data_IF_998767642692
#
_entry.id   IF_998767642692
#
_cell.length_a   1.000
_cell.length_b   1.000
_cell.length_c   1.000
_cell.angle_alpha   90.00
_cell.angle_beta   90.00
_cell.angle_gamma   90.00
#
_symmetry.space_group_name_H-M   'P 1'
#
loop_
_entity.id
_entity.type
_entity.pdbx_description
1 polymer ?
#
# COMPACT_ATOMS: atom_id res chain seq x y z
N UNK A 1 9.37 5.04 15.28
CA UNK A 1 10.47 6.01 15.90
C UNK A 1 11.77 5.26 15.70
N UNK A 2 11.75 3.90 16.12
CA UNK A 2 13.00 3.37 16.57
C UNK A 2 13.26 3.15 15.06
N UNK A 3 12.71 2.61 13.88
CA UNK A 3 13.33 2.34 12.40
C UNK A 3 14.14 3.46 12.24
N UNK A 4 13.19 4.61 12.12
CA UNK A 4 13.66 6.04 11.65
C UNK A 4 14.96 6.34 12.43
N UNK A 5 15.27 6.59 13.52
CA UNK A 5 16.63 6.60 13.96
C UNK A 5 18.08 5.34 14.07
N UNK A 6 17.63 4.34 13.88
CA UNK A 6 18.28 3.44 13.52
C UNK A 6 19.20 3.70 12.08
N UNK A 7 18.62 4.22 11.49
CA UNK A 7 18.37 4.69 9.94
C UNK A 7 18.92 5.65 9.60
N UNK A 8 19.24 6.61 10.47
CA UNK A 8 20.07 8.10 11.03
C UNK A 8 18.66 9.03 10.21
N UNK A 9 17.97 8.83 9.97
CA UNK A 9 16.58 9.28 9.14
C UNK A 9 16.41 10.64 10.60
N UNK A 10 16.66 11.92 10.12
CA UNK A 10 16.40 13.14 10.88
C UNK A 10 15.65 14.32 10.37
N UNK A 11 15.13 13.79 8.45
CA UNK A 11 14.17 14.89 7.85
C UNK A 11 13.86 13.91 7.29
N UNK A 12 12.25 14.06 6.98
CA UNK A 12 11.28 13.78 6.35
C UNK A 12 10.66 14.72 5.51
N UNK A 13 10.78 14.71 4.03
CA UNK A 13 9.89 15.40 2.60
C UNK A 13 8.83 15.57 3.00
N UNK A 14 8.21 14.29 2.90
CA UNK A 14 6.15 13.84 3.55
C UNK A 14 6.33 13.15 4.76
N UNK A 15 5.32 14.04 5.44
CA UNK A 15 4.57 12.76 6.56
C UNK A 15 2.96 12.54 5.81
N UNK A 16 2.65 11.65 5.43
CA UNK A 16 1.41 11.12 5.49
C UNK A 16 0.60 10.75 5.81
N UNK A 17 -0.82 10.91 6.49
CA UNK A 17 -1.18 10.48 7.07
C UNK A 17 -2.78 10.28 6.82
N UNK A 18 -3.04 8.96 6.36
CA UNK A 18 -4.34 8.54 5.62
C UNK A 18 -5.63 8.85 6.17
N UNK A 19 -5.36 8.84 7.35
CA UNK A 19 -7.16 8.89 7.69
C UNK A 19 -6.62 9.45 9.82
N UNK A 20 -7.45 9.34 10.42
CA UNK A 20 -7.69 10.02 12.00
C UNK A 20 -7.40 8.70 12.75
N UNK A 21 -7.57 7.45 12.58
CA UNK A 21 -7.67 6.52 13.30
C UNK A 21 -6.37 6.15 14.36
N UNK A 22 -6.23 6.09 15.05
CA UNK A 22 -5.24 5.75 15.95
C UNK A 22 -4.04 5.02 16.24
N UNK A 23 -4.40 4.13 15.38
CA UNK A 23 -3.13 3.22 14.79
C UNK A 23 -2.52 3.58 13.54
N UNK A 24 -2.82 4.74 13.01
CA UNK A 24 -2.27 5.17 12.18
C UNK A 24 -1.90 6.70 12.37
N UNK A 25 -2.52 7.33 13.19
CA UNK A 25 -1.65 8.61 13.43
C UNK A 25 -0.73 8.70 14.98
N UNK A 26 -0.97 7.13 15.97
CA UNK A 26 -0.41 7.80 17.34
C UNK A 26 1.07 7.95 17.90
N UNK A 27 2.06 7.45 16.54
CA UNK A 27 3.33 8.23 16.61
C UNK A 27 3.99 9.66 15.98
N UNK A 28 2.75 9.87 15.18
CA UNK A 28 2.62 10.74 14.09
C UNK A 28 3.19 12.44 15.17
N UNK A 29 2.75 12.33 16.22
CA UNK A 29 3.30 13.57 17.42
C UNK A 29 4.37 13.73 17.80
N UNK A 30 5.54 12.24 17.94
CA UNK A 30 6.77 12.19 18.55
C UNK A 30 7.70 12.03 16.48
N UNK A 31 7.13 11.95 15.60
CA UNK A 31 7.61 12.22 14.55
C UNK A 31 7.80 13.53 14.01
N UNK A 32 6.85 14.33 14.28
CA UNK A 32 6.91 15.97 14.18
C UNK A 32 7.74 16.30 14.86
N UNK A 33 7.89 15.97 16.71
CA UNK A 33 8.55 16.26 17.71
C UNK A 33 9.98 15.94 17.59
N UNK A 34 10.39 15.40 16.72
CA UNK A 34 12.11 14.89 16.70
C UNK A 34 12.60 14.96 15.28
N UNK A 35 12.20 14.68 14.53
CA UNK A 35 12.24 15.15 13.11
C UNK A 35 11.75 15.98 12.35
N UNK A 36 13.20 16.83 11.62
CA UNK A 36 12.09 17.88 10.38
C UNK A 36 11.30 17.54 9.15
N UNK A 37 9.92 17.43 9.52
CA UNK A 37 9.41 17.50 8.46
C UNK A 37 9.02 18.35 7.88
N UNK A 38 9.21 18.17 6.43
CA UNK A 38 9.08 19.39 5.61
C UNK A 38 7.35 19.94 5.49
N UNK A 39 6.55 18.56 4.91
CA UNK A 39 5.39 18.62 4.62
C UNK A 39 4.68 17.89 5.15
N UNK A 40 3.46 17.69 5.66
CA UNK A 40 2.32 16.75 6.43
C UNK A 40 1.17 17.61 5.25
N UNK A 41 0.95 15.86 4.91
CA UNK A 41 -1.02 15.42 4.32
C UNK A 41 -1.33 14.65 4.80
N UNK A 42 -2.78 15.38 4.89
CA UNK A 42 -3.85 14.87 6.08
C UNK A 42 -5.14 15.00 5.45
N UNK A 43 -6.20 13.96 5.16
CA UNK A 43 -6.93 13.92 5.26
C UNK A 43 -8.04 15.03 5.60
N UNK A 44 -9.17 15.68 4.77
CA UNK A 44 -9.94 16.59 5.29
C UNK A 44 -10.77 16.07 6.28
N UNK A 45 -11.21 14.93 7.19
CA UNK A 45 -11.84 14.74 8.12
C UNK A 45 -10.79 14.60 9.39
N UNK A 46 -12.21 15.67 10.22
CA UNK A 46 -11.59 15.48 11.50
C UNK A 46 -11.88 14.33 12.59
N UNK A 47 -11.32 14.46 13.85
CA UNK A 47 -11.92 13.55 14.77
C UNK A 47 -11.50 14.39 16.48
N UNK A 48 -12.37 14.05 16.87
CA UNK A 48 -12.09 14.64 18.55
C UNK A 48 -11.33 13.69 19.20
N UNK A 49 -10.74 12.76 18.75
CA UNK A 49 -9.99 11.93 19.76
C UNK A 49 -8.79 12.58 20.50
N UNK A 50 -8.74 11.76 21.32
CA UNK A 50 -7.00 12.47 22.34
C UNK A 50 -6.05 12.28 21.25
N UNK A 51 -5.89 10.95 20.46
CA UNK A 51 -4.54 11.36 20.21
C UNK A 51 -4.53 11.79 18.92
N UNK A 52 -5.34 12.26 18.08
CA UNK A 52 -5.84 13.12 16.72
C UNK A 52 -5.94 14.70 17.28
N UNK A 53 -5.88 14.90 18.90
CA UNK A 53 -5.98 16.70 19.55
C UNK A 53 -4.20 16.74 19.70
N UNK A 54 -3.80 15.56 20.17
CA UNK A 54 -2.24 15.44 20.60
C UNK A 54 -0.94 16.02 19.13
N UNK A 55 -1.49 15.36 18.22
CA UNK A 55 -1.20 15.57 17.08
C UNK A 55 -1.36 16.47 16.33
N UNK A 56 -2.88 17.43 16.80
CA UNK A 56 -2.71 18.78 15.89
C UNK A 56 -2.16 19.47 16.88
N UNK A 57 -1.80 20.12 18.31
CA UNK A 57 -0.54 20.51 18.92
C UNK A 57 0.04 20.16 18.88
N UNK A 58 0.86 18.96 18.29
CA UNK A 58 2.42 19.47 17.92
C UNK A 58 2.41 19.78 16.36
N UNK A 59 1.09 19.72 15.53
CA UNK A 59 1.48 20.50 14.72
C UNK A 59 1.94 22.08 14.92
N UNK A 60 0.78 22.45 15.58
CA UNK A 60 0.88 23.99 16.06
C UNK A 60 1.98 24.38 16.52
N UNK A 61 2.87 23.74 17.26
CA UNK A 61 3.62 23.89 18.39
C UNK A 61 4.86 24.17 17.56
N UNK A 62 5.01 23.23 16.63
CA UNK A 62 6.35 23.40 15.33
C UNK A 62 6.31 24.39 14.39
N UNK A 63 4.85 25.03 14.55
CA UNK A 63 4.76 25.59 13.53
C UNK A 63 4.61 24.87 12.06
N UNK A 64 4.22 24.26 11.96
CA UNK A 64 3.62 23.35 10.54
C UNK A 64 2.56 23.55 10.17
N UNK A 65 2.62 23.71 8.72
CA UNK A 65 1.00 23.45 8.06
C UNK A 65 0.83 22.26 7.35
N UNK A 66 -0.79 21.93 7.64
CA UNK A 66 -1.50 20.65 6.60
C UNK A 66 -2.04 20.90 5.37
N UNK A 67 -1.48 20.12 5.05
CA UNK A 67 -1.86 20.21 3.52
C UNK A 67 -2.99 19.19 2.86
N UNK A 68 -4.04 19.67 2.80
CA UNK A 68 -5.24 18.34 2.10
C UNK A 68 -5.42 18.30 0.64
N UNK A 69 -4.82 16.99 -0.06
CA UNK A 69 -4.57 17.03 -0.84
C UNK A 69 -6.04 16.81 -1.66
N UNK A 70 -6.08 17.20 -3.27
CA UNK A 70 -7.12 16.57 -4.05
C UNK A 70 -6.75 15.60 -5.02
N UNK A 71 -7.86 14.69 -5.74
CA UNK A 71 -7.40 13.82 -6.21
C UNK A 71 -6.47 14.27 -7.56
N UNK A 72 -5.39 13.31 -7.85
CA UNK A 72 -4.26 14.06 -8.90
C UNK A 72 -3.37 14.88 -8.66
N UNK A 73 -3.44 15.66 -7.13
CA UNK A 73 -2.29 16.40 -6.80
C UNK A 73 -1.25 15.38 -7.10
N UNK A 74 0.00 16.00 -7.08
CA UNK A 74 1.59 15.09 -6.97
C UNK A 74 2.51 15.99 -6.55
N UNK A 75 3.53 15.05 -5.96
CA UNK A 75 5.00 15.69 -5.51
C UNK A 75 5.96 14.53 -5.74
N UNK A 76 7.13 14.87 -5.73
CA UNK A 76 8.25 14.65 -6.21
C UNK A 76 8.80 13.59 -4.68
N UNK A 77 9.79 12.63 -5.11
CA UNK A 77 10.43 12.08 -4.15
C UNK A 77 11.41 11.38 -4.64
N UNK A 78 12.64 11.57 -4.13
CA UNK A 78 13.82 11.38 -5.11
C UNK A 78 13.73 11.78 -6.81
N UNK A 79 13.74 10.26 -7.46
CA UNK A 79 13.49 10.36 -8.44
C UNK A 79 12.29 9.84 -9.33
N UNK A 80 11.40 9.67 -8.35
CA UNK A 80 10.03 9.09 -8.22
C UNK A 80 8.94 9.90 -7.98
N UNK A 81 7.82 9.75 -7.96
CA UNK A 81 6.69 10.60 -7.50
C UNK A 81 5.54 9.94 -6.81
N UNK A 82 4.93 10.67 -5.58
CA UNK A 82 3.57 10.49 -5.56
C UNK A 82 2.09 11.16 -6.09
N UNK A 83 0.96 10.23 -6.49
CA UNK A 83 0.57 10.82 -6.92
C UNK A 83 -0.89 10.59 -5.65
N UNK A 84 -1.83 11.54 -5.40
CA UNK A 84 -2.80 11.31 -4.33
C UNK A 84 -4.06 10.76 -5.82
N UNK A 85 -4.29 9.29 -5.33
CA UNK A 85 -5.66 8.80 -6.38
C UNK A 85 -6.81 8.60 -5.85
N UNK A 86 -7.10 9.09 -4.14
CA UNK A 86 -8.15 8.84 -3.50
C UNK A 86 -8.36 10.01 -2.18
N UNK A 87 -9.57 10.76 -1.95
CA UNK A 87 -8.88 11.63 -0.77
C UNK A 87 -9.83 11.48 0.31
N UNK A 88 -11.11 10.66 0.32
CA UNK A 88 -12.06 9.82 1.37
C UNK A 88 -13.21 11.25 0.94
N UNK A 89 -13.28 12.05 -0.46
CA UNK A 89 -14.28 12.43 -0.64
C UNK A 89 -15.69 11.80 -0.33
N UNK A 90 -16.25 12.40 0.34
CA UNK A 90 -17.93 12.22 0.70
C UNK A 90 -17.48 11.06 1.81
N UNK A 91 -16.66 10.35 2.41
CA UNK A 91 -16.81 9.78 3.33
C UNK A 91 -17.66 10.01 4.65
N UNK A 92 -18.41 8.55 4.98
CA UNK A 92 -18.94 8.83 5.99
C UNK A 92 -18.48 8.17 7.58
N UNK A 93 -17.16 7.15 7.18
CA UNK A 93 -16.47 7.44 8.49
C UNK A 93 -15.10 7.70 8.18
N UNK A 94 -14.00 7.02 9.58
CA UNK A 94 -12.78 7.30 9.59
C UNK A 94 -11.88 6.81 8.12
N UNK A 95 -12.19 5.52 8.53
CA UNK A 95 -11.73 4.43 7.12
C UNK A 95 -11.66 5.05 5.73
N UNK A 96 -12.96 5.18 5.64
CA UNK A 96 -13.46 5.76 4.12
C UNK A 96 -12.47 7.39 3.95
N UNK A 97 -12.09 8.29 4.89
CA UNK A 97 -11.69 9.30 4.68
C UNK A 97 -10.05 9.02 4.38
N UNK A 98 -9.35 7.68 3.71
CA UNK A 98 -8.25 7.79 3.87
C UNK A 98 -7.44 8.13 2.80
N UNK A 99 -6.47 8.49 2.56
CA UNK A 99 -5.79 9.22 1.65
C UNK A 99 -4.93 8.22 0.69
N UNK A 100 -5.49 7.80 -0.67
CA UNK A 100 -5.00 6.79 -1.38
C UNK A 100 -3.93 7.19 -2.13
N UNK A 101 -2.95 6.54 -2.55
CA UNK A 101 -1.93 7.11 -3.02
C UNK A 101 -0.68 6.06 -4.19
N UNK A 102 -0.37 6.17 -5.15
CA UNK A 102 0.29 5.89 -6.35
C UNK A 102 1.74 6.21 -6.07
N UNK A 103 2.81 5.32 -5.68
CA UNK A 103 3.98 6.00 -5.72
C UNK A 103 4.68 5.03 -6.80
N UNK A 104 5.56 6.26 -8.05
CA UNK A 104 6.22 5.85 -9.12
C UNK A 104 7.43 5.59 -8.58
N UNK A 105 8.26 5.09 -9.26
CA UNK A 105 9.67 5.63 -8.63
C UNK A 105 10.58 5.28 -10.19
N UNK A 106 9.78 5.46 -11.26
CA UNK A 106 10.40 5.22 -12.36
C UNK A 106 10.22 3.70 -13.47
N UNK A 107 10.48 2.69 -12.16
CA UNK A 107 10.84 1.43 -12.71
C UNK A 107 9.23 0.03 -12.04
N UNK A 108 9.02 0.93 -10.97
CA UNK A 108 7.97 0.09 -10.21
C UNK A 108 6.54 0.87 -9.95
N UNK A 109 5.54 0.49 -9.89
CA UNK A 109 4.64 1.35 -8.72
C UNK A 109 3.86 0.70 -7.59
N UNK A 110 4.03 0.98 -6.57
CA UNK A 110 3.28 1.03 -5.58
C UNK A 110 1.84 1.72 -4.56
N UNK A 111 1.23 0.62 -4.72
CA UNK A 111 -0.13 1.35 -4.30
C UNK A 111 -0.52 1.51 -2.65
N UNK A 112 -0.97 2.43 -2.13
CA UNK A 112 -1.41 2.85 -0.97
C UNK A 112 -3.14 3.01 -0.46
N UNK A 113 -3.49 2.42 -0.08
CA UNK A 113 -5.16 2.60 0.20
C UNK A 113 -5.77 3.16 1.55
N UNK A 114 -4.65 2.84 2.75
CA UNK A 114 -5.13 3.61 3.84
C UNK A 114 -6.38 2.46 4.44
N UNK A 115 -7.55 2.49 5.22
CA UNK A 115 -7.93 1.75 5.89
C UNK A 115 -9.53 1.60 4.59
N UNK A 116 -9.09 2.28 3.29
CA UNK A 116 -10.74 2.40 2.47
C UNK A 116 -11.22 1.04 2.27
N UNK A 117 -12.59 1.08 2.37
CA UNK A 117 -13.29 0.09 2.28
C UNK A 117 -13.92 0.08 1.11
N UNK A 118 -14.62 -1.15 0.61
CA UNK A 118 -14.66 -1.39 -0.63
C UNK A 118 -15.57 -0.46 -1.81
N UNK A 119 -16.46 0.49 -1.05
CA UNK A 119 -17.26 1.18 -1.34
C UNK A 119 -16.04 2.85 -2.24
N UNK A 120 -15.04 2.85 -1.44
CA UNK A 120 -14.20 4.08 -2.01
C UNK A 120 -13.41 3.33 -3.20
N UNK A 121 -12.41 1.84 -2.71
CA UNK A 121 -12.00 1.28 -3.96
C UNK A 121 -12.37 1.45 -5.23
N UNK A 122 -13.72 1.33 -5.45
CA UNK A 122 -14.54 1.51 -5.97
C UNK A 122 -14.25 2.75 -7.71
N UNK A 123 -14.00 3.86 -6.66
CA UNK A 123 -13.60 5.42 -6.93
C UNK A 123 -12.35 5.55 -7.53
N UNK A 124 -11.34 4.37 -6.89
CA UNK A 124 -10.10 4.90 -7.10
C UNK A 124 -9.77 4.76 -8.91
N UNK A 125 -9.12 5.22 -9.39
CA UNK A 125 -8.36 4.97 -10.69
C UNK A 125 -7.03 5.26 -10.73
N UNK A 126 -6.33 4.69 -11.62
CA UNK A 126 -4.63 4.60 -11.60
C UNK A 126 -4.36 3.28 -10.78
N UNK A 127 -4.97 2.78 -10.40
CA UNK A 127 -4.99 1.74 -9.12
C UNK A 127 -3.69 0.69 -9.72
N UNK A 128 -3.23 0.19 -11.32
CA UNK A 128 -2.28 -0.34 -12.05
C UNK A 128 -1.05 -0.15 -10.97
N UNK A 129 -0.81 -1.46 -10.03
CA UNK A 129 0.96 -1.22 -9.58
C UNK A 129 1.77 -2.95 -9.71
N UNK A 130 2.98 -2.34 -9.46
CA UNK A 130 3.90 -4.05 -9.13
C UNK A 130 3.55 -4.27 -7.46
N UNK A 131 3.27 -3.83 -6.03
CA UNK A 131 3.40 -3.94 -5.04
C UNK A 131 2.24 -3.26 -4.79
N UNK A 132 1.57 -3.83 -3.83
CA UNK A 132 0.44 -3.52 -3.05
C UNK A 132 0.58 -3.55 -1.38
N UNK A 133 0.26 -2.36 -1.00
CA UNK A 133 0.15 -2.19 0.67
C UNK A 133 -1.61 -2.66 1.04
N UNK A 134 -1.53 -4.11 1.38
CA UNK A 134 -3.09 -4.26 1.68
C UNK A 134 -4.00 -3.49 2.72
N UNK A 135 -4.96 -3.26 2.18
CA UNK A 135 -5.77 -2.14 2.58
C UNK A 135 -6.31 -2.69 3.89
N UNK A 136 -6.28 -2.16 5.01
CA UNK A 136 -7.03 -1.91 6.43
C UNK A 136 -6.71 -3.25 7.72
N UNK A 137 -5.44 -3.09 6.90
CA UNK A 137 -4.39 -4.23 8.00
C UNK A 137 -4.85 -6.32 7.07
N UNK A 138 -5.45 -5.64 5.70
CA UNK A 138 -6.00 -7.29 5.78
C UNK A 138 -7.32 -7.66 6.00
N UNK A 139 -8.08 -6.16 5.40
CA UNK A 139 -9.54 -6.58 6.57
C UNK A 139 -10.97 -7.31 5.13
N UNK A 140 -11.50 -8.10 5.50
CA UNK A 140 -12.33 -8.82 5.02
C UNK A 140 -13.42 -7.90 3.98
N UNK A 141 -13.36 -6.35 4.37
CA UNK A 141 -14.21 -5.12 4.04
C UNK A 141 -13.42 -4.56 3.19
N UNK A 142 -12.42 -4.62 3.04
CA UNK A 142 -10.92 -3.53 2.00
C UNK A 142 -10.21 -5.22 0.97
N UNK A 143 -9.89 -4.25 -0.08
CA UNK A 143 -9.23 -5.25 -0.80
C UNK A 143 -9.87 -6.19 -2.03
N UNK A 144 -10.80 -5.39 -2.31
CA UNK A 144 -12.22 -5.85 -3.07
C UNK A 144 -11.56 -6.88 -4.40
N UNK A 145 -12.69 -7.70 -5.00
CA UNK A 145 -12.10 -8.21 -6.06
C UNK A 145 -12.17 -7.18 -7.50
N UNK A 146 -13.08 -6.30 -6.99
CA UNK A 146 -12.71 -5.23 -8.17
C UNK A 146 -11.50 -4.27 -8.03
N UNK A 147 -11.04 -4.01 -6.74
CA UNK A 147 -9.86 -3.55 -7.03
C UNK A 147 -8.19 -4.42 -7.20
N UNK A 148 -8.63 -5.18 -7.20
CA UNK A 148 -7.33 -6.51 -7.45
C UNK A 148 -7.52 -6.55 -8.44
N UNK A 149 -8.71 -6.82 -9.46
CA UNK A 149 -8.31 -7.49 -10.54
C UNK A 149 -8.06 -6.04 -11.79
N UNK A 150 -8.26 -4.92 -11.37
CA UNK A 150 -7.96 -3.65 -12.29
C UNK A 150 -6.22 -3.64 -11.65
N UNK A 151 -5.64 -3.83 -10.46
CA UNK A 151 -4.42 -3.63 -10.11
C UNK A 151 -3.24 -4.10 -10.69
N UNK A 152 -3.29 -5.55 -10.53
CA UNK A 152 -2.86 -6.29 -11.45
C UNK A 152 -1.41 -6.74 -10.65
N UNK A 153 -1.42 -6.27 -9.25
CA UNK A 153 -0.34 -6.50 -8.56
C UNK A 153 -0.02 -7.78 -8.74
N UNK A 154 1.85 -8.25 -8.55
CA UNK A 154 2.12 -9.56 -8.22
C UNK A 154 2.74 -9.60 -6.96
N UNK A 155 2.77 -7.78 -5.73
CA UNK A 155 3.04 -8.60 -4.45
C UNK A 155 1.76 -7.62 -3.71
N UNK A 156 1.79 -8.25 -2.64
CA UNK A 156 1.13 -7.52 -1.74
C UNK A 156 1.29 -7.74 -0.38
N UNK A 157 1.92 -6.77 0.44
CA UNK A 157 2.56 -6.55 1.56
C UNK A 157 1.48 -5.92 2.53
N UNK A 158 0.99 -7.00 3.66
CA UNK A 158 0.27 -6.73 4.70
C UNK A 158 0.72 -6.55 6.03
N UNK A 159 0.15 -5.46 6.46
CA UNK A 159 1.13 -4.80 7.62
C UNK A 159 -0.08 -4.70 9.01
N UNK A 160 0.18 -5.94 9.74
CA UNK A 160 -0.43 -6.17 10.78
C UNK A 160 0.45 -6.57 11.95
N UNK A 161 -0.59 -6.91 13.05
CA UNK A 161 0.38 -7.33 14.60
C UNK A 161 0.28 -8.67 14.86
N UNK A 162 1.24 -9.32 15.10
CA UNK A 162 0.95 -10.55 15.59
C UNK A 162 -0.08 -10.84 16.67
N UNK A 163 -0.69 -11.71 16.22
CA UNK A 163 -1.96 -12.14 17.67
C UNK A 163 -2.90 -10.99 17.74
N UNK A 164 -3.41 -10.06 16.35
CA UNK A 164 -4.30 -8.79 16.89
C UNK A 164 -5.38 -8.78 17.33
N UNK A 165 -5.82 -8.50 17.82
CA UNK A 165 -7.41 -8.69 18.15
C UNK A 165 -8.71 -8.33 17.38
N UNK A 166 -8.65 -8.16 15.79
CA UNK A 166 -9.21 -7.82 15.08
C UNK A 166 -9.14 -9.24 13.87
N UNK A 167 -7.98 -9.77 14.34
CA UNK A 167 -8.18 -11.67 13.29
C UNK A 167 -7.38 -11.13 12.32
N UNK A 168 -6.80 -9.14 11.75
CA UNK A 168 -6.37 -9.46 10.54
C UNK A 168 -4.71 -9.96 10.49
N UNK A 169 -4.51 -10.56 9.29
CA UNK A 169 -5.12 -10.49 8.51
C UNK A 169 -6.56 -11.35 7.89
N UNK A 170 -7.61 -11.44 7.69
CA UNK A 170 -8.67 -11.85 7.46
C UNK A 170 -8.73 -13.52 6.69
N UNK A 171 -9.12 -14.18 6.46
CA UNK A 171 -9.03 -15.44 5.36
C UNK A 171 -9.25 -14.89 3.91
N UNK A 172 -10.54 -14.08 4.07
CA UNK A 172 -11.03 -13.60 2.55
C UNK A 172 -10.51 -13.15 2.20
N UNK A 173 -9.34 -12.05 2.74
CA UNK A 173 -8.34 -11.10 2.06
C UNK A 173 -7.40 -12.06 1.42
N UNK A 174 -6.72 -12.95 2.17
CA UNK A 174 -6.02 -14.01 1.79
C UNK A 174 -6.28 -14.69 0.64
N UNK A 175 -7.41 -15.20 0.86
CA UNK A 175 -8.16 -15.72 -0.39
C UNK A 175 -8.35 -15.29 -1.52
N UNK A 176 -8.13 -13.71 -1.60
CA UNK A 176 -8.64 -12.92 -2.68
C UNK A 176 -7.34 -12.81 -3.09
N UNK A 177 -6.27 -12.80 -2.50
CA UNK A 177 -4.77 -12.41 -3.15
C UNK A 177 -4.51 -13.77 -3.69
N UNK A 178 -4.67 -14.65 -3.32
CA UNK A 178 -4.40 -16.21 -3.64
C UNK A 178 -5.02 -16.34 -5.01
N UNK A 179 -6.07 -15.86 -5.30
CA UNK A 179 -7.22 -15.82 -6.47
C UNK A 179 -6.59 -15.23 -7.31
N UNK A 180 -5.38 -13.88 -6.87
CA UNK A 180 -5.02 -12.63 -8.23
C UNK A 180 -3.52 -12.79 -7.83
N UNK A 181 -3.01 -14.52 -7.75
CA UNK A 181 -1.57 -15.08 -7.69
C UNK A 181 -0.60 -13.59 -7.02
N UNK A 182 -0.68 -13.12 -6.47
CA UNK A 182 -0.09 -12.44 -5.41
C UNK A 182 0.85 -13.20 -4.76
N UNK A 183 2.10 -12.31 -4.71
CA UNK A 183 2.91 -13.18 -3.49
C UNK A 183 2.95 -11.84 -2.37
N UNK A 184 2.18 -13.01 -0.96
CA UNK A 184 1.89 -12.40 0.08
C UNK A 184 2.98 -12.24 1.44
N UNK A 185 3.49 -10.82 1.43
CA UNK A 185 4.39 -10.77 2.68
C UNK A 185 3.27 -9.89 3.80
N UNK A 186 3.80 -10.62 5.34
CA UNK A 186 3.30 -10.23 6.12
C UNK A 186 4.07 -10.09 7.34
N UNK A 187 3.46 -8.79 8.13
CA UNK A 187 4.87 -8.19 9.28
C UNK A 187 4.75 -9.02 10.74
N UNK A 188 3.24 -9.87 10.51
CA UNK A 188 3.22 -10.49 11.90
C UNK A 188 3.65 -11.87 11.97
N UNK A 189 4.30 -12.29 10.62
CA UNK A 189 4.85 -13.60 10.12
C UNK A 189 6.86 -13.53 10.18
N UNK A 190 6.77 -11.90 9.68
CA UNK A 190 8.22 -11.58 9.05
C UNK A 190 9.18 -10.81 9.98
N UNK A 191 7.81 -9.78 10.91
CA UNK A 191 8.63 -9.06 11.25
C UNK A 191 8.60 -7.36 10.15
N UNK A 192 9.98 -6.75 10.14
CA UNK A 192 9.97 -5.53 9.41
C UNK A 192 9.99 -6.21 8.21
N UNK A 193 9.57 -5.72 7.30
CA UNK A 193 9.20 -5.90 5.49
C UNK A 193 9.99 -4.90 4.56
N UNK A 194 11.14 -5.13 4.11
CA UNK A 194 11.91 -4.57 3.76
C UNK A 194 11.84 -4.41 1.75
N UNK A 195 11.37 -3.53 1.00
CA UNK A 195 11.04 -3.61 -0.32
C UNK A 195 12.15 -2.73 -0.98
N UNK A 196 13.03 -3.16 -1.85
CA UNK A 196 14.06 -2.20 -2.78
C UNK A 196 14.04 -2.73 -3.71
N UNK A 197 13.56 -1.11 -4.16
CA UNK A 197 12.85 -1.15 -5.97
C UNK A 197 14.56 -0.82 -6.65
N UNK A 198 14.79 -1.32 -7.88
CA UNK A 198 15.63 -1.46 -9.00
C UNK A 198 15.50 -1.50 -10.13
N UNK A 199 15.75 -0.91 -11.04
CA UNK A 199 15.66 -1.29 -12.58
C UNK A 199 15.23 -2.50 -12.61
N UNK A 200 14.17 -3.12 -13.18
CA UNK A 200 13.93 -4.61 -13.72
C UNK A 200 14.05 -5.79 -12.18
N UNK A 201 14.17 -5.42 -10.91
CA UNK A 201 13.99 -6.15 -9.45
C UNK A 201 13.29 -5.18 -8.37
N UNK A 202 12.39 -5.81 -7.65
CA UNK A 202 12.24 -5.73 -6.67
C UNK A 202 13.21 -6.77 -5.72
N UNK A 203 13.45 -5.98 -4.15
CA UNK A 203 13.80 -7.28 -3.35
C UNK A 203 13.54 -7.08 -2.43
N UNK A 204 12.57 -8.09 -1.72
CA UNK A 204 11.55 -8.03 -0.40
C UNK A 204 13.12 -8.74 0.61
N UNK A 205 13.00 -8.21 1.99
CA UNK A 205 14.07 -8.50 2.97
C UNK A 205 15.46 -8.95 2.77
N UNK A 206 16.03 -8.54 1.32
CA UNK A 206 17.33 -9.23 0.87
C UNK A 206 17.00 -10.41 -0.19
N UNK A 207 15.85 -10.77 -0.15
CA UNK A 207 15.68 -12.03 -1.42
C UNK A 207 15.43 -10.90 -2.63
N UNK A 208 15.63 -11.66 -3.85
CA UNK A 208 15.70 -10.95 -5.01
C UNK A 208 14.48 -11.95 -6.03
N UNK A 209 13.55 -10.67 -6.00
CA UNK A 209 12.30 -11.39 -6.58
C UNK A 209 12.51 -10.45 -7.99
N UNK A 210 12.30 -11.51 -8.79
CA UNK A 210 12.23 -10.98 -10.51
C UNK A 210 11.22 -10.61 -11.10
N UNK A 211 10.70 -9.24 -11.18
CA UNK A 211 9.49 -9.31 -11.71
C UNK A 211 9.54 -9.47 -13.52
N UNK A 212 9.59 -10.58 -13.31
CA UNK A 212 9.20 -10.99 -14.98
C UNK A 212 8.04 -10.39 -15.23
N UNK A 213 7.71 -9.41 -15.99
CA UNK A 213 6.93 -9.60 -16.81
C UNK A 213 6.66 -10.86 -17.88
N UNK A 214 6.31 -11.79 -16.98
CA UNK A 214 5.61 -13.03 -17.19
C UNK A 214 4.75 -12.69 -19.06
N UNK A 215 5.00 -12.48 -19.91
CA UNK A 215 4.93 -12.80 -20.66
C UNK A 215 4.41 -14.41 -20.91
N UNK A 216 3.43 -14.48 -20.29
CA UNK A 216 3.17 -16.24 -19.96
C UNK A 216 2.85 -16.92 -21.16
N UNK A 217 3.89 -17.46 -21.65
CA UNK A 217 4.34 -18.08 -23.16
C UNK A 217 3.10 -19.39 -22.91
N UNK A 218 1.86 -19.09 -23.61
CA UNK A 218 0.54 -20.83 -23.65
C UNK A 218 1.66 -21.31 -24.96
N UNK A 219 1.67 -22.70 -25.06
CA UNK A 219 1.96 -23.50 -25.77
C UNK A 219 0.32 -24.10 -26.12
N UNK A 220 0.30 -23.94 -27.24
CA UNK A 220 -0.81 -24.50 -28.06
C UNK A 220 -0.70 -25.65 -28.16
N UNK A 221 -1.90 -26.80 -28.01
CA UNK A 221 -2.22 -27.94 -28.77
C UNK A 221 -2.70 -27.63 -30.19
N UNK A 222 -2.33 -28.06 -31.43
CA UNK A 222 -3.38 -28.14 -32.66
C UNK A 222 -4.77 -28.93 -32.67
N UNK A 223 -4.38 -30.10 -32.03
CA UNK A 223 -5.01 -31.55 -31.81
C UNK A 223 -6.35 -31.39 -31.42
N UNK A 224 -5.66 -30.82 -29.84
CA UNK A 224 -6.53 -30.32 -29.00
C UNK A 224 -7.58 -29.31 -28.84
N UNK A 225 -7.00 -28.12 -29.54
CA UNK A 225 -7.42 -26.56 -29.37
C UNK A 225 -7.64 -26.08 -28.30
N UNK A 226 -6.36 -26.89 -27.07
CA UNK A 226 -5.95 -26.41 -25.70
C UNK A 226 -4.60 -25.49 -25.69
N UNK A 227 -4.53 -24.27 -24.70
CA UNK A 227 -3.78 -23.94 -24.64
C UNK A 227 -3.05 -24.23 -23.01
N UNK A 228 -1.60 -24.32 -23.05
CA UNK A 228 -1.21 -25.07 -21.91
C UNK A 228 -0.18 -23.68 -21.25
N UNK A 229 0.31 -23.55 -20.09
CA UNK A 229 1.64 -23.04 -19.34
C UNK A 229 2.84 -23.41 -19.81
N UNK A 230 3.91 -23.05 -20.21
CA UNK A 230 5.00 -23.56 -20.45
C UNK A 230 5.33 -24.22 -19.38
N UNK A 231 5.13 -24.52 -18.06
CA UNK A 231 5.39 -25.17 -16.60
C UNK A 231 4.42 -26.36 -16.55
N UNK A 232 3.35 -26.08 -17.75
CA UNK A 232 2.62 -27.64 -17.24
C UNK A 232 2.86 -28.97 -17.76
N UNK A 233 2.81 -29.81 -17.08
CA UNK A 233 3.36 -31.03 -16.80
C UNK A 233 2.85 -31.78 -18.26
N UNK A 234 1.76 -31.55 -19.08
CA UNK A 234 1.56 -32.22 -20.41
C UNK A 234 1.91 -31.24 -21.49
N UNK A 235 2.99 -29.86 -21.56
CA UNK A 235 3.64 -29.26 -22.64
C UNK A 235 4.49 -29.86 -23.19
N UNK A 236 4.92 -31.32 -22.44
CA UNK A 236 5.98 -32.54 -22.81
C UNK A 236 5.32 -33.50 -23.65
N UNK A 237 3.99 -33.72 -23.74
CA UNK A 237 3.41 -34.54 -24.72
C UNK A 237 2.76 -33.99 -25.91
N UNK A 238 3.06 -32.42 -26.28
CA UNK A 238 2.37 -32.11 -27.18
C UNK A 238 3.15 -32.10 -28.24
N UNK A 239 3.04 -32.63 -29.66
CA UNK A 239 3.67 -33.36 -30.62
C UNK A 239 2.68 -32.44 -31.74
#
# INVERSE_FOLDING_TARGET
MNYLKEHYINTLDALILTHCDADHINDAKNIIYQLNVKKIYMSSRTSSSYTYMKLLNAIKEKKKNITVPKVGDTFQVGAGSIEFIGVGEGAQNNNDSSLCMRYDDGYHRFVFTGDAAESMEKKLNKVQCDVFQAGHHGSAYSNSDNLLSRMKASYVVVSCGKDNMYGHPHKEALQRFSRYDMVVYRTDELGTIRCVSKKNKLTFNGKEEITTTQTTQYIGSRNTKKYHREDCQYVKTIS
#
